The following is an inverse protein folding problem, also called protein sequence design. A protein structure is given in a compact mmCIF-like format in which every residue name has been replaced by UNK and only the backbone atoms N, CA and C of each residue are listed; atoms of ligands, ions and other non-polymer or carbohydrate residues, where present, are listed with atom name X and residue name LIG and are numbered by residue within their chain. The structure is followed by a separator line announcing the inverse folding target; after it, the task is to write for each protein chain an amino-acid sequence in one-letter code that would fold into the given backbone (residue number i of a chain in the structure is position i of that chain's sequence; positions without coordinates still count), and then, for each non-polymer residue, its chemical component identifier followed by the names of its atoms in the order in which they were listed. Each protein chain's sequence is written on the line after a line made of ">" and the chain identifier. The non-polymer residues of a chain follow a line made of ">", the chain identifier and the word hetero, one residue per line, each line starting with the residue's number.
data_IF_632033632562
#
_entry.id   IF_632033632562
#
_cell.length_a   1.000
_cell.length_b   1.000
_cell.length_c   1.000
_cell.angle_alpha   90.00
_cell.angle_beta   90.00
_cell.angle_gamma   90.00
#
_symmetry.space_group_name_H-M   'P 1'
#
loop_
_entity.id
_entity.type
_entity.pdbx_description
1 polymer ?
#
# COMPACT_ATOMS: atom_id res chain seq x y z
N UNK A 1 24.63 1.54 9.12
CA UNK A 1 23.54 1.82 9.38
C UNK A 1 22.56 2.19 8.25
N UNK A 2 22.29 0.86 7.83
CA UNK A 2 21.89 1.03 6.35
C UNK A 2 19.91 1.40 5.55
N UNK A 3 20.06 2.39 5.49
CA UNK A 3 18.73 3.41 4.99
C UNK A 3 18.04 2.76 3.75
N UNK A 4 17.35 1.25 4.27
CA UNK A 4 16.64 0.51 3.54
C UNK A 4 15.21 1.37 3.20
N UNK A 5 14.56 2.00 3.92
CA UNK A 5 13.65 2.90 3.70
C UNK A 5 13.33 3.41 2.27
N UNK A 6 14.69 4.47 1.78
CA UNK A 6 14.20 5.06 0.99
C UNK A 6 13.87 4.73 -0.31
N UNK A 7 14.52 3.83 -0.61
CA UNK A 7 14.34 3.29 -2.17
C UNK A 7 12.82 2.80 -2.35
N UNK A 8 12.20 2.28 -1.21
CA UNK A 8 11.09 1.91 -1.43
C UNK A 8 9.73 3.38 -1.47
N UNK A 9 9.77 4.31 -1.05
CA UNK A 9 9.47 5.47 -0.50
C UNK A 9 9.50 6.00 -2.19
N UNK A 10 10.81 6.10 -2.66
CA UNK A 10 11.05 6.36 -4.08
C UNK A 10 10.47 5.84 -4.78
N UNK A 11 10.19 4.82 -4.67
CA UNK A 11 9.86 4.48 -5.77
C UNK A 11 7.86 4.54 -5.76
N UNK A 12 7.26 4.42 -4.52
CA UNK A 12 5.78 4.67 -4.47
C UNK A 12 5.88 6.05 -5.07
N UNK A 13 6.37 7.05 -4.25
CA UNK A 13 6.65 8.37 -5.19
C UNK A 13 6.85 8.55 -6.29
N UNK A 14 7.43 8.33 -7.21
CA UNK A 14 7.30 8.09 -8.43
C UNK A 14 6.41 7.54 -9.04
N UNK A 15 5.55 6.51 -8.66
CA UNK A 15 4.69 5.56 -9.35
C UNK A 15 3.52 5.86 -9.32
N UNK A 16 2.93 6.38 -8.45
CA UNK A 16 1.88 7.16 -7.44
C UNK A 16 1.45 8.65 -7.70
N UNK A 17 2.43 9.31 -7.80
CA UNK A 17 2.63 10.95 -7.65
C UNK A 17 2.05 11.49 -6.22
N UNK A 18 2.79 10.68 -5.12
CA UNK A 18 2.39 11.44 -3.67
C UNK A 18 3.77 11.39 -3.13
N UNK A 19 3.62 12.32 -1.98
CA UNK A 19 4.10 13.26 -1.32
C UNK A 19 4.99 11.83 -0.47
N UNK A 20 6.39 11.99 0.28
CA UNK A 20 6.64 11.82 1.58
C UNK A 20 5.63 11.59 3.12
N UNK A 21 4.92 12.85 2.76
CA UNK A 21 4.53 13.20 4.48
C UNK A 21 2.83 12.30 3.88
N UNK A 22 2.04 12.39 2.98
CA UNK A 22 1.20 11.87 2.63
C UNK A 22 1.57 10.21 2.87
N UNK A 23 2.50 9.45 2.65
CA UNK A 23 2.98 7.83 2.33
C UNK A 23 3.33 7.65 3.69
N UNK A 24 3.87 8.75 4.87
CA UNK A 24 4.44 8.62 6.33
C UNK A 24 2.66 8.24 7.15
N UNK A 25 1.77 9.19 6.85
CA UNK A 25 0.37 9.16 7.44
C UNK A 25 -0.13 8.25 6.78
N UNK A 26 -0.34 7.55 6.06
CA UNK A 26 -0.80 6.15 5.41
C UNK A 26 -0.18 5.04 6.20
N UNK A 27 1.10 5.29 6.08
CA UNK A 27 1.72 3.88 7.26
C UNK A 27 1.27 4.08 8.28
N UNK A 28 1.44 4.72 8.98
CA UNK A 28 0.86 5.15 10.32
C UNK A 28 -0.40 4.51 10.73
N UNK A 29 -1.31 4.85 9.38
CA UNK A 29 -2.94 4.49 9.34
C UNK A 29 -2.78 3.52 9.41
N UNK A 30 -2.34 2.26 8.34
CA UNK A 30 -2.02 1.23 7.60
C UNK A 30 -1.60 0.66 9.32
N UNK A 31 -0.86 0.82 9.81
CA UNK A 31 0.02 0.22 11.06
C UNK A 31 -0.90 0.19 12.25
N UNK A 32 -1.66 -1.19 12.56
CA UNK A 32 -2.79 -1.75 13.69
C UNK A 32 -3.64 -2.06 12.66
N UNK A 33 -3.92 -1.49 11.35
CA UNK A 33 -5.05 -1.73 10.61
C UNK A 33 -5.11 -3.34 10.27
N UNK A 34 -6.78 -4.04 10.40
CA UNK A 34 -6.74 -5.42 10.36
C UNK A 34 -6.87 -5.75 8.60
N UNK A 35 -5.94 -5.93 7.98
CA UNK A 35 -5.85 -6.94 6.86
C UNK A 35 -6.36 -8.04 6.81
N UNK A 36 -6.72 -8.32 7.57
CA UNK A 36 -7.68 -9.70 7.62
C UNK A 36 -8.88 -9.71 7.45
N UNK A 37 -9.30 -8.04 7.40
CA UNK A 37 -10.94 -7.95 7.51
C UNK A 37 -11.25 -6.72 6.04
N UNK A 38 -11.79 -7.75 5.25
CA UNK A 38 -12.28 -7.22 3.58
C UNK A 38 -12.68 -5.45 3.75
N UNK A 39 -13.80 -5.29 5.06
CA UNK A 39 -14.10 -4.04 5.03
C UNK A 39 -13.00 -2.96 5.25
N UNK A 40 -12.27 -3.49 6.34
CA UNK A 40 -11.23 -2.60 6.76
C UNK A 40 -10.07 -2.65 5.51
N UNK A 41 -10.10 -3.17 4.59
CA UNK A 41 -9.02 -3.17 3.48
C UNK A 41 -9.37 -2.45 2.63
N UNK A 42 -11.00 -3.10 1.96
CA UNK A 42 -11.35 -1.87 0.89
C UNK A 42 -11.15 -0.34 1.25
N UNK A 43 -11.50 0.01 2.62
CA UNK A 43 -11.62 1.07 2.81
C UNK A 43 -10.29 1.86 2.39
N UNK A 44 -9.06 1.04 3.22
CA UNK A 44 -7.97 1.00 3.12
C UNK A 44 -7.31 1.75 1.91
N UNK A 45 -7.86 0.44 1.04
CA UNK A 45 -7.43 0.65 -0.50
C UNK A 45 -7.96 2.22 -1.31
N UNK A 46 -9.29 2.46 -0.93
CA UNK A 46 -10.28 3.59 -1.08
C UNK A 46 -9.58 5.38 -0.99
N UNK A 47 -8.98 5.06 0.44
CA UNK A 47 -8.27 6.33 0.97
C UNK A 47 -7.05 6.73 0.02
N UNK A 48 -6.03 5.24 -0.04
CA UNK A 48 -4.94 5.12 -0.99
C UNK A 48 -4.86 6.02 -1.62
N UNK A 49 -6.09 5.04 -2.71
CA UNK A 49 -6.00 5.41 -4.14
C UNK A 49 -6.75 6.84 -4.65
N UNK A 50 -7.26 7.15 -3.92
CA UNK A 50 -7.77 9.13 -3.74
C UNK A 50 -6.39 9.76 -3.22
N UNK A 51 -5.68 9.28 -2.70
CA UNK A 51 -4.77 10.12 -2.02
C UNK A 51 -3.96 10.61 -3.19
N UNK A 52 -3.61 8.79 -3.93
CA UNK A 52 -2.05 9.00 -5.05
C UNK A 52 -2.97 9.38 -6.52
N UNK A 53 -4.27 9.72 -6.47
CA UNK A 53 -4.88 10.03 -7.53
C UNK A 53 -4.69 8.95 -8.86
N UNK A 54 -4.96 7.46 -7.88
CA UNK A 54 -5.33 6.48 -8.57
C UNK A 54 -6.51 6.15 -8.98
N UNK A 55 -7.02 6.03 -10.21
CA UNK A 55 -8.28 5.46 -10.64
C UNK A 55 -8.15 4.25 -10.19
N UNK A 56 -9.15 3.48 -8.98
CA UNK A 56 -9.62 2.09 -8.92
C UNK A 56 -10.58 1.49 -9.27
N UNK A 57 -10.91 0.94 -10.05
CA UNK A 57 -12.52 0.17 -10.35
C UNK A 57 -12.72 -0.57 -9.83
N UNK A 58 -14.00 -1.22 -9.83
CA UNK A 58 -14.18 -2.14 -8.68
C UNK A 58 -13.83 -3.36 -8.48
N UNK A 59 -13.36 -3.73 -10.12
CA UNK A 59 -12.78 -5.12 -10.42
C UNK A 59 -11.25 -5.14 -9.62
N UNK A 60 -11.06 -3.85 -9.55
CA UNK A 60 -9.34 -3.97 -9.49
C UNK A 60 -9.60 -4.01 -7.48
N UNK A 61 -10.37 -3.30 -7.28
CA UNK A 61 -10.63 -2.79 -5.58
C UNK A 61 -11.33 -4.41 -5.25
N UNK A 62 -11.93 -5.10 -5.80
CA UNK A 62 -12.17 -6.64 -5.53
C UNK A 62 -10.90 -7.21 -5.45
N UNK A 63 -10.35 -7.60 -6.24
CA UNK A 63 -9.00 -7.59 -6.28
C UNK A 63 -7.79 -7.57 -5.99
N UNK A 64 -7.81 -6.36 -5.30
CA UNK A 64 -7.03 -5.93 -4.32
C UNK A 64 -7.40 -6.53 -2.60
N UNK A 65 -8.59 -6.69 -2.30
CA UNK A 65 -9.51 -7.18 -1.17
C UNK A 65 -8.90 -8.42 -1.52
N UNK A 66 -9.46 -9.19 -2.18
CA UNK A 66 -9.32 -10.37 -2.86
C UNK A 66 -7.88 -10.93 -2.15
N UNK A 67 -6.67 -10.52 -2.70
CA UNK A 67 -5.47 -10.65 -2.76
C UNK A 67 -4.79 -10.82 -1.25
N UNK A 68 -5.18 -9.34 -0.79
CA UNK A 68 -5.02 -8.88 0.48
C UNK A 68 -5.27 -10.11 2.03
N UNK A 69 -6.45 -10.24 1.32
CA UNK A 69 -7.09 -10.97 2.89
C UNK A 69 -6.75 -12.79 2.39
N UNK A 70 -6.56 -13.03 1.57
CA UNK A 70 -6.11 -14.39 1.53
C UNK A 70 -4.74 -14.84 1.23
N UNK A 71 -3.82 -13.31 1.85
CA UNK A 71 -2.22 -13.65 1.82
C UNK A 71 -1.43 -13.54 0.51
N UNK A 72 -1.95 -13.62 -0.90
CA UNK A 72 -1.30 -13.61 -1.80
C UNK A 72 -0.49 -12.77 -2.32
N UNK A 73 -0.33 -11.41 -1.47
CA UNK A 73 0.48 -10.32 -1.07
C UNK A 73 1.59 -10.66 -0.07
N UNK A 74 2.59 -10.54 0.14
CA UNK A 74 3.35 -10.11 1.42
C UNK A 74 2.76 -9.15 1.57
N UNK A 75 2.49 -8.38 3.17
CA UNK A 75 2.01 -7.94 3.54
C UNK A 75 3.00 -6.84 4.83
N UNK A 76 4.13 -8.06 4.74
CA UNK A 76 5.44 -7.29 5.21
C UNK A 76 6.14 -6.33 4.66
N UNK A 77 6.83 -5.18 5.16
CA UNK A 77 7.73 -4.62 4.68
C UNK A 77 8.79 -4.86 4.10
N UNK A 78 9.14 -5.67 4.27
CA UNK A 78 10.35 -6.72 4.59
C UNK A 78 10.44 -7.07 3.09
N UNK A 79 9.35 -7.85 2.60
CA UNK A 79 8.99 -8.39 1.11
C UNK A 79 8.62 -7.41 0.56
N UNK A 80 7.72 -6.88 0.55
CA UNK A 80 7.66 -5.38 -0.48
C UNK A 80 8.71 -4.88 -1.02
N UNK A 81 9.97 -4.48 0.38
CA UNK A 81 11.24 -3.59 -0.21
C UNK A 81 12.07 -4.43 -1.26
N UNK A 82 11.53 -6.09 -1.28
CA UNK A 82 12.47 -6.49 -2.06
C UNK A 82 11.32 -6.97 -3.58
N UNK A 83 10.18 -6.81 -3.56
CA UNK A 83 9.10 -6.86 -4.86
C UNK A 83 9.62 -5.74 -5.49
N UNK A 84 9.73 -4.34 -4.70
CA UNK A 84 9.99 -3.19 -5.45
C UNK A 84 11.05 -2.66 -5.71
N UNK A 85 12.18 -3.62 -5.45
CA UNK A 85 13.64 -3.31 -5.84
C UNK A 85 13.89 -3.83 -7.15
N UNK A 86 13.17 -4.80 -7.61
CA UNK A 86 13.18 -5.27 -8.87
C UNK A 86 12.65 -4.32 -10.21
#
# INVERSE_FOLDING_TARGET
>A
MMSYNDSIFDHIQKKANVNQEDLQDLANSAEGANFQDEETVRQLIYDVAQMAGVHVSREKEEQLVHSITNNQIPLDFASLSNLFRE
#
